data_IF_861283039639
#
_entry.id   IF_861283039639
#
_cell.length_a   1.000
_cell.length_b   1.000
_cell.length_c   1.000
_cell.angle_alpha   90.00
_cell.angle_beta   90.00
_cell.angle_gamma   90.00
#
_symmetry.space_group_name_H-M   'P 1'
#
loop_
_entity.id
_entity.type
_entity.pdbx_description
1 polymer ?
#
# COMPACT_ATOMS: atom_id res chain seq x y z
N UNK A 1 10.79 -22.97 6.84
CA UNK A 1 10.09 -21.87 7.64
C UNK A 1 10.39 -20.37 7.37
N UNK A 2 11.41 -19.74 7.02
CA UNK A 2 11.20 -18.73 5.66
C UNK A 2 10.31 -18.57 5.06
N UNK A 3 10.49 -19.17 4.15
CA UNK A 3 9.64 -19.28 2.93
C UNK A 3 8.24 -18.94 3.34
N UNK A 4 7.46 -19.89 4.27
CA UNK A 4 6.11 -19.50 4.47
C UNK A 4 6.21 -18.54 5.17
N UNK A 5 7.23 -17.75 5.85
CA UNK A 5 6.93 -16.38 6.43
C UNK A 5 6.86 -15.32 5.22
N UNK A 6 7.43 -15.37 4.19
CA UNK A 6 7.85 -14.47 3.67
C UNK A 6 5.89 -14.84 2.51
N UNK A 7 5.24 -15.77 2.34
CA UNK A 7 3.96 -15.86 1.70
C UNK A 7 3.25 -15.47 2.79
N UNK A 8 3.36 -15.59 4.15
CA UNK A 8 2.18 -14.53 4.89
C UNK A 8 2.67 -13.52 4.75
N UNK A 9 3.40 -12.81 4.71
CA UNK A 9 3.81 -11.52 4.27
C UNK A 9 3.69 -10.56 3.71
N UNK A 10 3.36 -11.82 2.19
CA UNK A 10 3.02 -11.13 0.82
C UNK A 10 1.64 -11.01 1.26
N UNK A 11 1.01 -12.45 1.83
CA UNK A 11 -0.12 -12.10 2.08
C UNK A 11 -1.18 -10.71 2.64
N UNK A 12 -0.50 -10.47 3.72
CA UNK A 12 -0.55 -9.13 4.55
C UNK A 12 -0.57 -8.12 3.65
N UNK A 13 0.20 -7.42 3.01
CA UNK A 13 0.79 -6.91 1.95
C UNK A 13 -0.71 -7.10 0.69
N UNK A 14 -0.92 -8.08 0.04
CA UNK A 14 -1.58 -8.36 -0.83
C UNK A 14 -3.07 -7.69 -0.53
N UNK A 15 -3.35 -8.08 1.11
CA UNK A 15 -4.97 -8.10 1.36
C UNK A 15 -4.72 -6.45 1.56
N UNK A 16 -3.97 -5.92 2.14
CA UNK A 16 -3.92 -3.91 2.51
C UNK A 16 -3.72 -3.70 0.95
N UNK A 17 -3.31 -4.46 -0.41
CA UNK A 17 -3.58 -3.50 -1.73
C UNK A 17 -4.81 -3.64 -2.04
N UNK A 18 -5.82 -4.41 -1.85
CA UNK A 18 -7.26 -4.40 -1.71
C UNK A 18 -8.06 -3.15 -0.91
N UNK A 19 -7.57 -2.90 -0.05
CA UNK A 19 -8.54 -2.37 0.78
C UNK A 19 -8.72 -0.69 0.52
N UNK A 20 -9.45 -0.31 0.25
CA UNK A 20 -9.43 1.01 -0.04
C UNK A 20 -8.69 2.16 1.45
N UNK A 21 -7.85 3.03 0.81
CA UNK A 21 -7.53 3.52 2.18
C UNK A 21 -6.07 3.26 2.89
N UNK A 22 -6.01 1.61 2.30
CA UNK A 22 -4.83 1.35 3.00
C UNK A 22 -3.91 1.06 1.92
N UNK A 23 -2.30 1.13 2.13
CA UNK A 23 -1.08 1.27 1.41
C UNK A 23 -0.35 -0.21 1.33
N UNK A 24 -0.55 -0.68 0.51
CA UNK A 24 0.40 -2.05 0.39
C UNK A 24 1.74 -1.85 1.15
N UNK A 25 2.47 -0.58 0.31
CA UNK A 25 3.67 -0.11 0.67
C UNK A 25 4.04 0.05 2.32
N UNK A 26 2.92 0.82 2.85
CA UNK A 26 2.96 0.67 4.27
C UNK A 26 3.01 -0.81 4.75
N UNK A 27 2.15 -1.78 4.43
CA UNK A 27 2.27 -2.88 4.98
C UNK A 27 3.26 -3.89 4.54
N UNK A 28 4.19 -3.60 3.74
CA UNK A 28 5.74 -4.13 3.46
C UNK A 28 6.46 -3.41 4.10
N UNK A 29 7.04 -2.62 4.74
CA UNK A 29 7.36 -1.57 5.61
C UNK A 29 7.13 -2.27 7.08
N UNK A 30 6.10 -2.65 7.55
CA UNK A 30 5.44 -2.96 8.59
C UNK A 30 6.03 -4.36 8.87
N UNK A 31 6.08 -4.94 7.68
CA UNK A 31 6.12 -6.90 7.63
C UNK A 31 7.96 -7.05 7.58
N UNK A 32 8.82 -5.01 7.65
CA UNK A 32 10.26 -5.67 7.36
C UNK A 32 10.43 -6.29 6.17
N UNK A 33 9.97 -5.62 5.02
CA UNK A 33 10.20 -6.64 3.60
C UNK A 33 10.34 -5.16 2.60
N UNK A 34 10.02 -3.95 3.43
CA UNK A 34 10.07 -2.87 2.00
C UNK A 34 11.55 -2.61 1.57
N UNK A 35 12.67 -2.11 2.19
CA UNK A 35 14.00 -2.08 2.18
C UNK A 35 14.29 -3.36 1.15
N UNK A 36 14.70 -4.24 1.32
CA UNK A 36 14.65 -5.20 0.40
C UNK A 36 14.12 -5.36 -0.87
N UNK A 37 12.62 -5.15 -0.90
CA UNK A 37 11.95 -5.02 -1.90
C UNK A 37 12.28 -4.07 -3.43
N UNK A 38 12.67 -2.70 -2.54
CA UNK A 38 13.05 -1.37 -3.03
C UNK A 38 14.15 -1.83 -3.45
N UNK A 39 15.32 -2.29 -2.88
CA UNK A 39 16.54 -2.36 -3.17
C UNK A 39 16.23 -3.66 -4.44
N UNK A 40 15.61 -4.38 -4.46
CA UNK A 40 15.48 -5.41 -5.21
C UNK A 40 15.23 -4.85 -6.80
N UNK A 41 13.91 -4.40 -6.81
CA UNK A 41 13.51 -3.94 -7.68
C UNK A 41 13.82 -2.56 -8.43
N UNK A 42 14.61 -1.76 -7.65
CA UNK A 42 15.54 -0.68 -8.29
C UNK A 42 17.07 -1.74 -8.77
N UNK A 43 17.45 -1.99 -8.74
CA UNK A 43 18.43 -3.11 -9.08
C UNK A 43 17.88 -4.27 -9.78
N UNK A 44 16.91 -4.14 -10.55
CA UNK A 44 16.26 -5.91 -11.04
C UNK A 44 17.30 -6.84 -11.77
N UNK A 45 18.16 -5.83 -12.50
CA UNK A 45 18.90 -6.72 -13.50
C UNK A 45 20.42 -7.36 -12.81
N UNK A 46 20.54 -6.69 -11.90
CA UNK A 46 22.02 -7.16 -11.04
C UNK A 46 21.53 -8.18 -9.54
N UNK A 47 20.02 -7.98 -9.36
CA UNK A 47 19.43 -8.54 -8.19
C UNK A 47 18.55 -9.52 -8.42
N UNK A 48 18.21 -9.71 -9.65
CA UNK A 48 17.14 -10.39 -9.81
C UNK A 48 17.37 -12.22 -9.64
N UNK A 49 18.61 -12.53 -9.51
CA UNK A 49 19.03 -13.90 -9.23
C UNK A 49 18.68 -14.56 -8.13
N UNK A 50 19.49 -13.31 -7.03
CA UNK A 50 20.00 -13.70 -5.83
C UNK A 50 18.54 -13.06 -4.93
N UNK A 51 17.59 -12.19 -5.49
CA UNK A 51 16.56 -12.39 -4.93
C UNK A 51 15.37 -13.22 -5.41
N UNK A 52 15.37 -14.29 -6.48
CA UNK A 52 14.25 -15.00 -6.58
C UNK A 52 13.33 -15.48 -6.66
N UNK A 53 14.17 -16.44 -5.16
CA UNK A 53 12.83 -16.50 -3.93
C UNK A 53 11.81 -15.85 -3.30
N UNK A 54 12.92 -14.78 -2.59
CA UNK A 54 12.12 -13.83 -2.31
C UNK A 54 11.13 -13.05 -3.12
N UNK A 55 11.20 -12.38 -4.23
CA UNK A 55 10.23 -11.93 -5.06
C UNK A 55 9.12 -13.17 -5.18
N UNK A 56 9.56 -14.41 -5.66
CA UNK A 56 8.34 -15.66 -6.24
C UNK A 56 7.49 -15.68 -4.95
N UNK A 57 8.11 -15.98 -3.31
CA UNK A 57 7.39 -16.51 -2.36
C UNK A 57 6.72 -14.98 -1.86
N UNK A 58 6.89 -13.80 -1.58
CA UNK A 58 6.31 -12.90 -1.75
C UNK A 58 4.85 -12.81 -2.91
N UNK A 59 5.42 -12.72 -3.67
CA UNK A 59 4.12 -12.89 -5.23
C UNK A 59 3.37 -13.89 -4.51
N UNK A 60 3.42 -15.06 -4.50
CA UNK A 60 2.62 -15.67 -4.24
C UNK A 60 1.90 -15.60 -2.77
N UNK A 61 2.19 -15.15 -2.00
CA UNK A 61 1.50 -14.04 -1.24
C UNK A 61 0.48 -13.29 -1.61
N UNK A 62 1.45 -12.41 -2.05
CA UNK A 62 0.58 -11.26 -2.74
C UNK A 62 -0.93 -11.67 -3.89
N UNK A 63 -0.66 -13.03 -4.05
CA UNK A 63 -1.60 -13.80 -5.35
C UNK A 63 -2.53 -14.36 -4.85
N UNK A 64 -2.35 -15.25 -3.62
CA UNK A 64 -3.41 -15.79 -2.88
C UNK A 64 -3.97 -15.06 -2.20
N UNK A 65 -3.67 -13.37 -1.58
CA UNK A 65 -4.23 -12.61 -0.77
C UNK A 65 -5.63 -11.96 -1.97
N UNK A 66 -5.08 -11.77 -3.52
CA UNK A 66 -6.14 -11.43 -4.47
C UNK A 66 -6.97 -12.47 -4.67
N UNK A 67 -7.17 -13.22 -5.03
CA UNK A 67 -7.43 -14.35 -5.69
C UNK A 67 -8.39 -15.07 -4.58
N UNK A 68 -7.58 -15.11 -3.39
CA UNK A 68 -8.93 -16.11 -2.05
C UNK A 68 -9.40 -15.31 -1.22
N UNK A 69 -7.87 -14.31 -0.75
CA UNK A 69 -7.90 -13.05 0.61
C UNK A 69 -9.61 -12.03 -0.11
N UNK A 70 -9.35 -11.73 -1.29
CA UNK A 70 -10.04 -10.71 -1.99
C UNK A 70 -11.74 -11.20 -1.43
N UNK A 71 -12.05 -12.30 -1.31
CA UNK A 71 -13.48 -12.88 -1.46
C UNK A 71 -14.10 -12.93 0.28
N UNK A 72 -12.96 -13.54 1.09
CA UNK A 72 -13.16 -12.98 2.11
C UNK A 72 -13.05 -11.49 2.96
N UNK A 73 -12.40 -10.48 2.57
CA UNK A 73 -12.23 -9.76 2.85
C UNK A 73 -13.25 -8.69 2.52
N UNK A 74 -14.06 -8.71 1.08
CA UNK A 74 -15.53 -8.71 1.29
C UNK A 74 -16.14 -8.92 2.05
N UNK A 75 -16.20 -10.13 2.49
CA UNK A 75 -17.42 -10.32 3.32
C UNK A 75 -17.15 -9.82 4.55
N UNK A 76 -15.73 -9.52 5.04
CA UNK A 76 -15.25 -9.01 6.49
C UNK A 76 -16.37 -7.41 6.18
N UNK A 77 -15.68 -6.80 5.14
CA UNK A 77 -16.09 -5.42 5.10
C UNK A 77 -17.74 -5.22 4.54
N UNK A 78 -18.04 -6.28 4.51
CA UNK A 78 -20.04 -5.68 3.89
C UNK A 78 -20.52 -6.35 5.24
N UNK A 79 -19.87 -6.88 6.15
CA UNK A 79 -21.02 -7.54 7.33
C UNK A 79 -20.15 -6.89 8.24
N UNK A 80 -18.94 -6.23 8.38
CA UNK A 80 -17.98 -6.21 9.78
C UNK A 80 -17.38 -4.84 9.15
N UNK A 81 -17.44 -4.04 8.90
CA UNK A 81 -16.33 -2.95 8.38
C UNK A 81 -15.91 -2.50 9.71
N UNK A 82 -16.82 -2.18 10.73
CA UNK A 82 -15.62 -1.49 11.61
C UNK A 82 -14.61 -2.23 12.51
N UNK A 83 -15.05 -3.60 12.83
CA UNK A 83 -13.79 -3.99 13.70
C UNK A 83 -12.65 -4.74 12.28
N UNK A 84 -12.91 -4.74 11.02
CA UNK A 84 -12.04 -5.21 9.65
C UNK A 84 -11.22 -4.04 9.81
N UNK A 85 -11.82 -2.58 9.84
CA UNK A 85 -10.94 -1.18 9.86
C UNK A 85 -10.42 -1.27 10.71
N UNK A 86 -10.72 -1.35 11.95
CA UNK A 86 -10.34 -1.57 13.54
C UNK A 86 -8.75 -2.62 13.44
N UNK A 87 -9.32 -3.76 12.69
CA UNK A 87 -7.92 -4.92 12.79
C UNK A 87 -6.91 -4.17 11.53
N UNK A 88 -6.97 -3.43 10.63
CA UNK A 88 -5.88 -2.69 9.58
C UNK A 88 -5.13 -1.54 10.71
N UNK A 89 -6.17 -0.69 11.49
CA UNK A 89 -5.32 0.15 12.12
C UNK A 89 -4.75 -0.30 12.97
N UNK A 90 -4.70 -1.47 13.72
CA UNK A 90 -4.27 -1.96 15.19
C UNK A 90 -2.54 -2.81 14.14
N UNK A 91 -2.79 -3.26 12.89
CA UNK A 91 -1.69 -3.50 11.85
C UNK A 91 -0.83 -2.41 11.59
N UNK A 92 -1.23 -1.33 11.47
CA UNK A 92 -0.84 -0.34 11.17
C UNK A 92 0.33 0.64 12.16
N UNK A 93 -0.50 0.35 13.59
CA UNK A 93 -0.41 1.11 14.26
C UNK A 93 0.91 0.47 14.98
N UNK A 94 0.65 -0.72 15.11
CA UNK A 94 2.00 -1.81 15.95
C UNK A 94 3.42 -1.68 15.41
N UNK A 95 3.59 -0.96 14.20
CA UNK A 95 4.76 -1.04 13.34
C UNK A 95 5.25 0.45 13.68
N UNK A 96 4.39 1.65 13.88
CA UNK A 96 5.02 2.67 14.57
C UNK A 96 6.20 2.78 15.39
N UNK A 97 6.27 2.17 16.07
CA UNK A 97 7.31 2.14 17.00
C UNK A 97 8.74 1.94 16.48
N UNK A 98 8.47 1.09 15.56
CA UNK A 98 9.53 0.30 14.94
C UNK A 98 10.51 1.45 13.78
N UNK A 99 8.74 1.94 13.14
CA UNK A 99 9.70 3.42 12.08
C UNK A 99 10.42 4.36 12.85
N UNK A 100 9.84 4.71 14.22
CA UNK A 100 10.12 5.86 15.12
C UNK A 100 11.57 5.80 15.72
N UNK A 101 12.29 4.68 15.75
CA UNK A 101 13.43 4.00 16.63
C UNK A 101 14.52 4.00 15.38
N UNK A 102 14.10 4.01 13.81
CA UNK A 102 14.50 3.90 13.01
C UNK A 102 15.31 5.37 12.38
N UNK A 103 14.70 6.16 13.24
CA UNK A 103 15.08 7.57 13.20
C UNK A 103 16.38 8.08 14.49
N UNK A 104 16.93 8.62 13.53
CA UNK A 104 18.34 8.50 14.80
C UNK A 104 18.56 9.37 15.49
N UNK A 105 18.31 10.58 14.47
CA UNK A 105 18.16 12.39 14.88
C UNK A 105 17.30 12.97 14.62
N UNK A 106 16.04 12.63 15.51
CA UNK A 106 14.81 13.11 15.80
C UNK A 106 14.66 14.78 16.52
N UNK A 107 15.73 15.52 16.50
CA UNK A 107 15.63 16.91 16.65
C UNK A 107 15.97 17.24 15.15
N UNK A 108 16.21 17.06 14.75
CA UNK A 108 16.46 17.82 12.57
C UNK A 108 15.67 18.27 12.55
N UNK A 109 15.47 19.90 12.24
CA UNK A 109 14.97 20.16 11.53
C UNK A 109 14.41 19.74 10.33
N UNK A 110 15.25 19.11 9.57
CA UNK A 110 14.85 18.58 8.15
C UNK A 110 13.88 17.08 8.32
N UNK A 111 14.20 16.55 9.04
CA UNK A 111 13.52 15.44 9.55
C UNK A 111 11.55 15.73 10.23
N UNK A 112 11.58 16.51 11.30
CA UNK A 112 10.61 17.45 11.43
C UNK A 112 9.82 17.84 9.74
N UNK A 113 10.06 18.64 9.42
CA UNK A 113 9.99 18.81 8.05
C UNK A 113 8.91 17.86 7.28
N UNK A 114 10.25 17.12 7.28
CA UNK A 114 9.53 16.08 6.23
C UNK A 114 8.54 15.12 6.57
N UNK A 115 8.35 15.13 7.95
CA UNK A 115 7.66 14.48 8.55
C UNK A 115 6.43 15.24 8.79
N UNK A 116 6.14 16.03 8.92
CA UNK A 116 4.66 17.30 8.73
C UNK A 116 4.38 17.63 7.04
N UNK A 117 5.20 17.77 6.30
CA UNK A 117 5.22 17.81 5.20
C UNK A 117 4.07 16.75 4.71
N UNK A 118 4.61 15.24 4.60
CA UNK A 118 4.26 14.16 4.41
C UNK A 118 2.77 13.55 4.96
N UNK A 119 2.93 14.44 6.52
CA UNK A 119 1.48 13.80 7.15
C UNK A 119 0.35 15.08 6.92
N UNK A 120 0.41 16.18 5.98
CA UNK A 120 -0.32 17.29 5.69
C UNK A 120 -0.61 17.24 3.95
N UNK A 121 0.33 16.70 3.35
CA UNK A 121 -0.27 16.19 2.12
C UNK A 121 -1.25 14.65 2.02
N UNK A 122 -0.60 13.65 2.66
CA UNK A 122 -2.11 12.67 2.93
C UNK A 122 -3.07 12.96 3.32
N UNK A 123 -3.38 13.99 4.50
CA UNK A 123 -4.08 14.33 4.89
C UNK A 123 -5.14 15.36 3.79
N UNK A 124 -4.22 15.97 3.94
CA UNK A 124 -5.57 17.43 2.20
C UNK A 124 -5.83 16.04 1.19
N UNK A 125 -4.66 15.43 0.81
CA UNK A 125 -5.82 14.51 -0.39
C UNK A 125 -6.73 13.22 -0.09
N UNK A 126 -6.77 13.03 1.05
CA UNK A 126 -8.09 12.48 1.79
C UNK A 126 -9.34 13.30 1.73
N UNK A 127 -9.27 14.81 1.62
CA UNK A 127 -10.05 15.35 1.59
C UNK A 127 -10.88 16.27 0.24
N UNK A 128 -9.99 15.28 -0.79
CA UNK A 128 -10.00 15.75 -2.08
C UNK A 128 -11.00 15.25 -2.74
N UNK A 129 -12.58 15.60 -2.73
CA UNK A 129 -13.54 15.05 -3.77
C UNK A 129 -13.64 15.27 -4.89
N UNK A 130 -13.43 14.31 -5.91
CA UNK A 130 -13.29 14.16 -7.10
C UNK A 130 -15.01 13.87 -7.52
N UNK A 131 -15.74 14.37 -8.22
CA UNK A 131 -16.74 14.44 -8.90
C UNK A 131 -16.89 14.20 -10.59
N UNK A 132 -15.70 14.52 -11.10
CA UNK A 132 -15.34 13.72 -12.42
C UNK A 132 -15.04 12.46 -12.79
N UNK A 133 -15.94 11.87 -13.51
CA UNK A 133 -15.61 10.61 -14.34
C UNK A 133 -15.15 10.73 -15.72
N UNK A 134 -14.11 10.24 -16.04
CA UNK A 134 -13.49 10.66 -17.51
C UNK A 134 -13.42 9.31 -17.94
N UNK A 135 -13.74 9.26 -19.06
CA UNK A 135 -13.42 7.91 -19.89
C UNK A 135 -12.79 8.29 -21.51
N UNK A 136 -12.59 7.28 -22.12
CA UNK A 136 -12.12 7.06 -23.29
C UNK A 136 -12.84 6.27 -24.56
N UNK A 137 -14.11 6.97 -25.55
CA UNK A 137 -14.40 6.90 -26.44
C UNK A 137 -13.30 5.94 -27.18
N UNK A 138 -12.62 6.67 -27.76
CA UNK A 138 -11.50 6.05 -28.96
C UNK A 138 -9.77 6.50 -28.42
N UNK A 139 -9.35 5.40 -28.50
CA UNK A 139 -7.65 5.37 -28.13
C UNK A 139 -7.47 6.32 -29.39
N UNK A 140 -6.83 7.64 -28.71
CA UNK A 140 -5.66 8.42 -29.84
C UNK A 140 -4.58 8.51 -29.19
N UNK A 141 -3.60 9.16 -29.57
CA UNK A 141 -2.26 9.25 -29.30
C UNK A 141 -2.15 9.94 -28.04
N UNK A 142 -2.96 10.81 -27.60
CA UNK A 142 -3.22 11.80 -26.65
C UNK A 142 -3.66 11.16 -24.96
N UNK A 143 -4.62 10.23 -25.51
CA UNK A 143 -5.00 9.02 -24.60
C UNK A 143 -3.94 8.10 -23.94
N UNK A 144 -3.09 7.97 -25.06
CA UNK A 144 -2.13 6.95 -24.94
C UNK A 144 -1.23 7.43 -23.99
N UNK A 145 -0.86 8.40 -24.02
CA UNK A 145 0.13 9.11 -23.12
C UNK A 145 -0.41 9.17 -21.46
N UNK A 146 -2.02 9.64 -21.75
CA UNK A 146 -2.85 10.12 -20.20
C UNK A 146 -2.59 8.84 -19.50
N UNK A 147 -3.24 7.63 -20.55
CA UNK A 147 -2.93 5.97 -19.98
C UNK A 147 -1.46 5.41 -18.85
N UNK A 148 -0.01 5.74 -19.96
CA UNK A 148 0.89 5.94 -19.40
C UNK A 148 1.14 6.56 -17.99
N UNK A 149 0.83 7.83 -18.02
CA UNK A 149 1.02 8.76 -16.74
C UNK A 149 0.44 8.13 -15.88
N UNK A 150 -1.22 7.63 -15.74
CA UNK A 150 -1.89 7.11 -14.59
C UNK A 150 -1.27 6.26 -14.33
N UNK A 151 -0.94 5.04 -15.47
CA UNK A 151 -0.37 4.21 -14.61
C UNK A 151 1.12 4.36 -13.80
N UNK A 152 1.73 5.35 -14.51
CA UNK A 152 2.88 5.99 -14.12
C UNK A 152 3.05 6.04 -12.18
N UNK A 153 1.82 6.78 -12.45
CA UNK A 153 1.29 7.54 -11.02
C UNK A 153 0.99 6.97 -10.12
N UNK A 154 0.28 6.08 -10.36
CA UNK A 154 -0.58 5.67 -9.77
C UNK A 154 0.16 4.40 -8.77
N UNK A 155 1.48 3.40 -9.82
CA UNK A 155 2.02 2.45 -9.41
C UNK A 155 3.05 3.14 -8.72
N UNK A 156 3.42 4.73 -8.98
CA UNK A 156 4.75 5.37 -7.70
C UNK A 156 4.01 5.53 -6.40
N UNK A 157 3.02 5.79 -6.48
CA UNK A 157 2.05 6.09 -5.34
C UNK A 157 2.04 4.97 -4.61
N UNK A 158 1.70 3.59 -5.12
CA UNK A 158 1.54 2.51 -4.12
C UNK A 158 2.90 2.44 -3.66
N UNK A 159 4.49 2.58 -4.27
CA UNK A 159 5.59 2.15 -3.84
C UNK A 159 6.00 3.12 -2.69
N UNK A 160 5.32 4.48 -2.65
CA UNK A 160 5.14 5.14 -1.89
C UNK A 160 4.70 5.02 -0.13
N UNK A 161 5.01 4.75 0.95
CA UNK A 161 4.01 4.26 2.03
C UNK A 161 3.45 5.67 2.34
N UNK A 162 1.79 4.24 2.44
CA UNK A 162 0.92 5.91 2.92
C UNK A 162 -0.07 6.17 2.20
N UNK A 163 0.05 6.15 0.79
CA UNK A 163 -0.28 6.70 0.14
C UNK A 163 -1.45 5.43 -1.00
N UNK A 164 -2.32 5.45 -1.47
CA UNK A 164 -3.33 4.45 -2.24
C UNK A 164 -3.12 5.08 -3.22
N UNK A 165 -2.66 4.10 -4.53
CA UNK A 165 -2.47 4.33 -6.13
C UNK A 165 -4.21 4.32 -6.12
N UNK A 166 -4.96 3.86 -5.70
CA UNK A 166 -6.83 3.83 -5.90
C UNK A 166 -7.09 4.98 -5.50
N UNK A 167 -6.54 5.50 -4.08
CA UNK A 167 -7.35 7.50 -4.19
C UNK A 167 -6.89 8.07 -5.21
N UNK A 168 -5.27 8.15 -5.60
CA UNK A 168 -4.93 8.86 -6.91
C UNK A 168 -5.79 8.92 -7.82
N UNK A 169 -5.56 7.72 -8.57
CA UNK A 169 -6.64 7.21 -9.87
C UNK A 169 -8.19 7.91 -9.46
N UNK A 170 -8.57 8.08 -8.31
CA UNK A 170 -9.83 8.81 -7.96
C UNK A 170 -9.93 9.97 -8.00
N UNK A 171 -8.72 10.80 -7.08
CA UNK A 171 -8.99 12.32 -7.16
C UNK A 171 -8.55 12.65 -9.08
N UNK A 172 -7.99 11.83 -10.21
CA UNK A 172 -7.58 11.95 -11.04
C UNK A 172 -8.63 11.56 -11.66
N UNK A 173 -9.94 11.47 -11.43
CA UNK A 173 -11.19 10.85 -12.15
C UNK A 173 -11.17 9.72 -12.95
N UNK A 174 -10.21 8.86 -13.07
CA UNK A 174 -10.03 7.74 -13.73
C UNK A 174 -10.24 6.24 -12.83
N UNK A 175 -10.34 6.19 -11.57
CA UNK A 175 -10.82 4.69 -10.95
C UNK A 175 -11.80 4.56 -11.50
N UNK A 176 -13.05 4.70 -11.48
CA UNK A 176 -13.86 4.19 -12.25
C UNK A 176 -13.91 3.51 -13.46
N UNK A 177 -13.53 4.46 -14.26
CA UNK A 177 -12.76 3.92 -15.99
C UNK A 177 -11.92 2.50 -15.94
N UNK A 178 -11.06 2.80 -15.07
CA UNK A 178 -9.86 1.46 -14.94
C UNK A 178 -10.38 0.23 -14.67
N UNK A 179 -11.55 0.45 -13.88
CA UNK A 179 -12.13 -0.51 -12.52
C UNK A 179 -12.67 -1.21 -13.98
N UNK A 180 -13.44 -0.72 -14.34
CA UNK A 180 -14.75 -1.19 -15.45
C UNK A 180 -14.07 -1.87 -16.76
N UNK A 181 -12.85 -1.43 -17.01
CA UNK A 181 -12.06 -2.22 -17.95
C UNK A 181 -11.24 -3.38 -17.36
N UNK A 182 -10.57 -3.55 -16.36
CA UNK A 182 -10.61 -4.65 -15.45
C UNK A 182 -11.57 -5.00 -15.82
N UNK A 183 -12.92 -5.14 -15.04
CA UNK A 183 -14.02 -6.04 -15.18
C UNK A 183 -14.75 -6.97 -16.09
N UNK A 184 -14.26 -6.05 -17.26
CA UNK A 184 -14.78 -5.74 -18.47
C UNK A 184 -13.72 -7.09 -19.39
N UNK A 185 -12.92 -7.68 -18.95
CA UNK A 185 -11.94 -8.15 -19.54
C UNK A 185 -12.94 -9.93 -19.79
N UNK A 186 -13.79 -10.18 -19.31
CA UNK A 186 -14.32 -11.40 -19.48
C UNK A 186 -15.49 -11.21 -20.80
N UNK A 187 -15.70 -9.54 -21.05
CA UNK A 187 -16.65 -9.51 -22.42
C UNK A 187 -15.69 -9.69 -23.75
N UNK A 188 -15.33 -10.47 -23.87
CA UNK A 188 -14.94 -10.96 -25.97
C UNK A 188 -15.02 -9.36 -26.54
N UNK A 189 -16.46 -9.14 -26.93
CA UNK A 189 -16.90 -8.27 -27.54
C UNK A 189 -16.06 -6.95 -27.52
N UNK A 190 -15.46 -6.49 -26.26
CA UNK A 190 -14.78 -5.61 -26.43
C UNK A 190 -13.24 -5.61 -26.07
N UNK A 191 -13.09 -6.89 -25.72
CA UNK A 191 -11.44 -7.26 -25.64
C UNK A 191 -10.47 -6.51 -26.02
N UNK A 192 -10.11 -5.87 -27.84
CA UNK A 192 -9.09 -5.44 -28.18
C UNK A 192 -8.91 -4.18 -27.43
N UNK A 193 -9.70 -3.43 -27.28
CA UNK A 193 -10.29 -2.22 -26.75
C UNK A 193 -9.18 -2.25 -25.33
N UNK A 194 -9.89 -3.19 -24.48
CA UNK A 194 -10.04 -3.32 -22.86
C UNK A 194 -8.07 -3.70 -23.09
N UNK A 195 -7.96 -4.63 -23.74
CA UNK A 195 -6.01 -4.97 -23.67
C UNK A 195 -5.43 -4.15 -24.13
N UNK A 196 -5.88 -3.10 -24.67
CA UNK A 196 -4.98 -1.78 -25.69
C UNK A 196 -4.88 -0.93 -24.18
N UNK A 197 -5.84 -0.06 -23.41
CA UNK A 197 -6.39 0.39 -22.46
C UNK A 197 -4.93 -0.05 -21.32
N UNK A 198 -5.06 -1.38 -21.38
CA UNK A 198 -4.71 -2.09 -19.78
C UNK A 198 -2.97 -2.28 -20.23
N UNK A 199 -3.00 -2.27 -21.50
CA UNK A 199 -1.35 -2.78 -22.07
C UNK A 199 -0.54 -1.26 -21.95
N UNK A 200 -1.15 -0.40 -22.15
CA UNK A 200 -0.85 1.16 -22.08
C UNK A 200 -0.57 1.51 -20.74
N UNK A 201 -1.54 1.54 -19.70
CA UNK A 201 -1.68 1.34 -18.34
C UNK A 201 -0.53 1.03 -17.45
N UNK A 202 -0.39 -0.63 -17.72
CA UNK A 202 0.12 -1.50 -17.63
C UNK A 202 1.98 -1.00 -18.00
N UNK A 203 2.38 -0.32 -19.20
CA UNK A 203 3.40 0.09 -19.13
C UNK A 203 4.13 1.37 -18.44
N UNK A 204 3.00 2.15 -18.19
CA UNK A 204 3.25 3.00 -17.17
C UNK A 204 3.18 2.58 -16.25
N UNK A 205 2.47 2.10 -15.04
CA UNK A 205 2.98 0.91 -13.95
C UNK A 205 4.01 0.35 -13.96
N UNK A 206 5.02 0.02 -14.79
CA UNK A 206 6.00 -0.93 -15.02
C UNK A 206 6.99 0.42 -14.83
N UNK A 207 6.73 1.69 -15.27
CA UNK A 207 7.89 2.60 -15.43
C UNK A 207 7.62 3.16 -14.43
N UNK A 208 6.94 3.27 -13.65
CA UNK A 208 6.17 4.41 -12.57
C UNK A 208 7.12 3.54 -11.34
N UNK A 209 6.79 1.88 -11.14
CA UNK A 209 7.45 1.10 -9.84
C UNK A 209 9.23 0.92 -10.05
N UNK A 210 9.53 1.40 -11.37
CA UNK A 210 11.02 1.01 -11.33
C UNK A 210 11.77 2.87 -10.92
N UNK A 211 10.97 3.45 -11.60
CA UNK A 211 11.37 5.07 -10.96
C UNK A 211 11.54 5.41 -9.96
N UNK A 212 10.19 5.06 -9.19
CA UNK A 212 10.03 5.26 -7.35
C UNK A 212 10.59 4.38 -6.94
N UNK A 213 11.09 2.98 -7.08
CA UNK A 213 11.96 2.38 -6.32
C UNK A 213 13.42 2.65 -6.36
N UNK A 214 13.93 3.41 -7.83
CA UNK A 214 15.16 3.76 -7.54
C UNK A 214 15.14 5.20 -6.83
N UNK A 215 14.26 6.18 -6.61
CA UNK A 215 14.53 7.22 -6.27
C UNK A 215 14.03 7.06 -4.66
N UNK A 216 13.27 6.37 -4.45
CA UNK A 216 13.27 6.34 -2.35
C UNK A 216 14.81 4.87 -2.29
N UNK A 217 15.00 4.14 -3.17
CA UNK A 217 15.96 3.28 -2.85
C UNK A 217 17.53 4.50 -2.18
N UNK A 218 17.83 5.60 -3.57
CA UNK A 218 18.52 6.60 -3.19
C UNK A 218 18.12 7.24 -2.20
N UNK A 219 17.11 7.71 -1.86
CA UNK A 219 16.74 8.50 -0.51
C UNK A 219 17.32 7.63 0.53
N UNK A 220 16.72 6.35 0.37
CA UNK A 220 17.09 5.33 1.78
C UNK A 220 18.37 5.23 2.00
N UNK A 221 19.27 5.58 1.03
CA UNK A 221 20.98 5.19 0.92
C UNK A 221 21.31 6.41 1.67
N UNK A 222 21.02 7.26 1.26
CA UNK A 222 22.07 8.75 1.41
C UNK A 222 20.87 9.88 2.11
N UNK A 223 19.80 9.79 2.48
CA UNK A 223 19.14 10.56 3.50
C UNK A 223 18.11 10.11 4.69
N UNK A 224 18.50 8.87 5.15
CA UNK A 224 17.99 7.34 5.71
C UNK A 224 16.93 8.39 6.82
N UNK A 225 17.61 9.18 7.70
CA UNK A 225 16.13 9.59 9.00
C UNK A 225 15.47 10.46 8.19
N UNK A 226 15.23 11.32 6.92
CA UNK A 226 15.02 12.14 6.56
C UNK A 226 13.91 11.28 5.82
N UNK A 227 13.62 10.10 4.98
CA UNK A 227 13.19 9.11 4.73
C UNK A 227 12.20 8.50 5.66
N UNK A 228 13.08 7.83 6.61
CA UNK A 228 12.13 7.30 7.46
C UNK A 228 11.13 8.06 8.83
N UNK A 229 11.05 9.57 8.48
CA UNK A 229 10.89 10.70 9.01
C UNK A 229 10.05 10.98 8.05
N UNK A 230 10.18 10.85 6.80
CA UNK A 230 9.06 11.06 5.69
C UNK A 230 7.71 10.14 5.35
N UNK A 231 8.59 9.07 5.83
CA UNK A 231 7.90 7.38 5.98
C UNK A 231 6.55 7.90 7.38
N UNK A 232 7.01 7.73 8.22
CA UNK A 232 6.61 7.89 9.50
C UNK A 232 5.15 8.80 9.98
N UNK A 233 5.62 9.90 8.65
CA UNK A 233 4.02 11.03 8.30
C UNK A 233 3.22 10.43 7.64
N UNK A 234 3.39 9.72 6.46
CA UNK A 234 2.83 9.01 5.51
C UNK A 234 2.02 7.97 6.12
N UNK A 235 2.62 7.49 7.13
CA UNK A 235 2.08 5.78 7.71
C UNK A 235 1.23 6.20 8.85
N UNK A 236 1.41 7.65 9.58
CA UNK A 236 0.54 8.09 10.71
C UNK A 236 -0.84 8.73 10.12
N UNK A 237 -0.50 9.22 8.55
CA UNK A 237 -1.73 9.96 8.07
C UNK A 237 -2.65 9.30 7.51
N UNK A 238 -1.94 7.78 7.29
CA UNK A 238 -2.75 6.76 6.54
C UNK A 238 -3.66 5.85 7.55
N UNK A 239 -3.83 5.91 8.44
CA UNK A 239 -4.78 6.06 9.75
C UNK A 239 -5.56 6.59 9.55
N UNK A 240 -5.51 7.66 9.67
CA UNK A 240 -6.41 9.19 9.37
C UNK A 240 -7.42 8.65 8.15
N UNK A 241 -6.62 8.73 7.32
CA UNK A 241 -6.81 8.31 6.09
C UNK A 241 -8.10 7.23 5.87
N UNK A 242 -7.71 5.93 6.39
CA UNK A 242 -8.58 4.75 6.41
C UNK A 242 -9.92 4.98 7.19
N UNK A 243 -9.47 5.37 8.25
CA UNK A 243 -10.49 5.81 8.99
C UNK A 243 -11.45 6.76 8.61
N UNK A 244 -11.30 7.63 7.97
CA UNK A 244 -11.97 8.71 7.30
C UNK A 244 -12.79 8.50 6.61
N UNK A 245 -12.36 7.52 4.96
CA UNK A 245 -12.86 7.03 4.07
C UNK A 245 -14.11 6.07 3.83
N UNK A 246 -13.76 5.44 5.32
CA UNK A 246 -14.79 4.04 5.49
C UNK A 246 -15.75 4.68 6.50
N UNK A 247 -15.53 5.23 7.28
CA UNK A 247 -16.67 5.83 8.48
C UNK A 247 -17.01 7.16 7.78
N UNK A 248 -16.59 8.15 6.71
CA UNK A 248 -17.42 8.87 5.87
C UNK A 248 -18.33 8.37 5.30
N UNK A 249 -19.83 8.67 5.85
CA UNK A 249 -21.05 8.39 5.05
C UNK A 249 -21.54 6.87 5.42
N UNK A 250 -20.97 6.63 6.78
CA UNK A 250 -21.35 5.81 7.59
C UNK A 250 -23.03 5.49 7.95
N UNK A 251 -23.65 4.39 7.16
CA UNK A 251 -25.14 4.94 7.26
C UNK A 251 -25.76 3.62 7.56
N UNK A 252 -25.05 2.45 8.78
CA UNK A 252 -25.45 1.45 9.21
C UNK A 252 -26.10 2.35 10.83
N UNK A 253 -27.15 1.82 11.42
CA UNK A 253 -28.08 2.25 12.59
C UNK A 253 -26.81 1.98 13.84
N UNK A 254 -26.54 2.87 14.77
CA UNK A 254 -26.24 2.45 16.09
C UNK A 254 -26.95 1.61 16.65
N UNK A 255 -27.16 1.06 17.19
CA UNK A 255 -27.71 -0.41 17.41
C UNK A 255 -26.82 -1.21 18.61
N UNK A 256 -27.26 -2.24 19.63
CA UNK A 256 -26.77 -3.12 20.00
C UNK A 256 -25.51 -3.82 19.07
N UNK A 257 -25.75 -4.36 17.55
CA UNK A 257 -24.98 -5.13 16.62
C UNK A 257 -23.73 -3.96 16.43
N UNK A 258 -23.81 -2.41 16.77
CA UNK A 258 -22.61 -1.56 16.60
C UNK A 258 -21.76 -1.64 17.56
N UNK A 259 -22.42 -1.67 18.64
CA UNK A 259 -21.73 -1.85 20.14
C UNK A 259 -21.08 -3.10 20.35
N UNK A 260 -21.46 -3.82 19.75
CA UNK A 260 -20.59 -5.71 19.74
C UNK A 260 -19.40 -5.50 18.46
N UNK A 261 -19.47 -5.46 17.37
CA UNK A 261 -18.66 -4.90 16.70
C UNK A 261 -17.60 -4.02 16.70
N UNK A 262 -18.04 -2.78 17.98
CA UNK A 262 -17.13 -2.30 17.99
C UNK A 262 -16.16 -2.90 19.12
N UNK A 263 -16.82 -3.28 20.15
CA UNK A 263 -16.03 -4.14 21.09
C UNK A 263 -14.99 -5.24 20.56
N UNK A 264 -15.40 -6.03 19.63
CA UNK A 264 -14.78 -7.29 19.15
C UNK A 264 -13.67 -6.24 17.99
N UNK A 265 -13.40 -5.25 17.51
CA UNK A 265 -12.83 -4.10 16.54
C UNK A 265 -11.61 -3.78 17.59
N UNK A 266 -11.92 -3.32 18.62
CA UNK A 266 -11.29 -2.81 19.62
C UNK A 266 -9.89 -4.01 20.15
N UNK A 267 -10.80 -4.81 20.33
CA UNK A 267 -10.14 -6.31 20.66
C UNK A 267 -9.08 -6.64 19.42
N UNK A 268 -9.51 -6.93 18.40
CA UNK A 268 -8.68 -7.24 17.56
C UNK A 268 -7.96 -6.04 16.51
N UNK A 269 -8.24 -5.00 17.04
CA UNK A 269 -6.75 -3.74 16.79
C UNK A 269 -5.78 -3.88 17.99
N UNK A 270 -6.08 -4.58 19.31
CA UNK A 270 -4.95 -4.70 20.03
C UNK A 270 -4.18 -5.64 20.02
N UNK A 271 -5.05 -7.03 19.65
CA UNK A 271 -4.51 -8.22 19.39
C UNK A 271 -3.73 -7.76 17.77
N UNK A 272 -3.72 -7.24 16.62
CA UNK A 272 -3.02 -6.88 15.68
C UNK A 272 -1.83 -5.97 15.95
N UNK A 273 -2.43 -5.04 16.97
CA UNK A 273 -1.29 -3.87 17.04
C UNK A 273 -0.04 -4.87 17.97
N UNK A 274 -0.40 -5.96 19.03
CA UNK A 274 0.92 -6.52 19.23
C UNK A 274 1.26 -7.70 18.62
N UNK A 275 0.62 -8.22 17.81
CA UNK A 275 1.15 -9.00 16.55
C UNK A 275 1.94 -8.46 15.61
N UNK A 276 2.08 -7.23 15.12
CA UNK A 276 2.67 -6.83 14.13
C UNK A 276 4.21 -5.95 15.24
N UNK A 277 3.74 -5.54 16.63
CA UNK A 277 5.15 -4.96 17.37
C UNK A 277 5.92 -6.50 17.06
N UNK A 278 5.34 -7.64 17.71
CA UNK A 278 6.11 -8.63 17.82
C UNK A 278 6.75 -8.76 16.43
N UNK A 279 6.44 -8.86 15.38
CA UNK A 279 6.85 -9.28 13.70
C UNK A 279 7.65 -8.34 13.85
N UNK A 280 8.01 -6.65 14.19
CA UNK A 280 8.64 -6.21 13.60
C UNK A 280 10.22 -6.05 14.59
N UNK A 281 9.89 -6.91 15.55
CA UNK A 281 10.86 -7.11 16.57
C UNK A 281 11.93 -8.38 16.09
N UNK A 282 11.11 -9.23 15.35
CA UNK A 282 12.28 -10.44 15.48
C UNK A 282 13.17 -10.10 13.71
N UNK A 283 12.30 -9.30 12.61
CA UNK A 283 13.20 -9.01 11.79
C UNK A 283 14.11 -8.06 12.23
N UNK A 284 14.52 -7.28 12.85
CA UNK A 284 15.63 -6.52 13.62
C UNK A 284 16.71 -7.28 14.07
N UNK A 285 16.40 -8.36 14.79
CA UNK A 285 17.26 -9.70 15.23
C UNK A 285 18.10 -10.55 14.15
N UNK A 286 17.47 -10.87 12.92
CA UNK A 286 17.96 -11.25 12.09
C UNK A 286 18.40 -10.30 11.39
N UNK A 287 18.63 -8.78 10.95
CA UNK A 287 18.96 -8.34 10.47
C UNK A 287 20.65 -7.73 11.24
N UNK A 288 20.16 -7.70 12.31
CA UNK A 288 21.69 -7.47 13.29
C UNK A 288 22.44 -8.41 13.21
N UNK A 289 22.24 -9.72 12.83
CA UNK A 289 22.82 -11.15 12.95
C UNK A 289 23.35 -10.65 11.61
N UNK A 290 23.02 -10.61 10.32
CA UNK A 290 23.48 -10.67 8.55
C UNK A 290 25.07 -9.78 8.74
N UNK A 291 24.36 -8.38 9.18
CA UNK A 291 25.40 -7.39 9.50
C UNK A 291 26.55 -7.70 10.54
N UNK A 292 27.04 -9.16 11.30
CA UNK A 292 28.02 -9.26 11.91
C UNK A 292 28.19 -10.05 11.04
N UNK A 293 27.65 -11.02 10.47
CA UNK A 293 28.50 -12.33 9.55
C UNK A 293 28.93 -11.51 8.44
N UNK A 294 28.75 -10.52 8.24
CA UNK A 294 29.48 -9.93 6.90
C UNK A 294 30.68 -9.09 7.42
#
# INVERSE_FOLDING_TARGET
>A
MKNLLLIFKGFIVGLACIIPGVSGGTMAIIMGIYEKLIETISNIIKKLKENFFFLLFLGIGIALAILVGSKGLKLCLDNFLLSTILTFVGLVAGGIPFLYKQIKNKKNIANIIGFIVTLILVIGLTFVNVNNHSSFDKINFGNILILIVLGFVAAGTMIIPGISGSLVLMILGYYDFILSIVSSLTDFSKIGYNLTVLGFFMVGCVIGVFFFSFVINYCMKHFKDQTNSCILGFVLASIFSMLYQNFNGYTKPINGWFFLELIIGLILLVGSFILTYKLSKIDKKEIEQTDIEM
#
